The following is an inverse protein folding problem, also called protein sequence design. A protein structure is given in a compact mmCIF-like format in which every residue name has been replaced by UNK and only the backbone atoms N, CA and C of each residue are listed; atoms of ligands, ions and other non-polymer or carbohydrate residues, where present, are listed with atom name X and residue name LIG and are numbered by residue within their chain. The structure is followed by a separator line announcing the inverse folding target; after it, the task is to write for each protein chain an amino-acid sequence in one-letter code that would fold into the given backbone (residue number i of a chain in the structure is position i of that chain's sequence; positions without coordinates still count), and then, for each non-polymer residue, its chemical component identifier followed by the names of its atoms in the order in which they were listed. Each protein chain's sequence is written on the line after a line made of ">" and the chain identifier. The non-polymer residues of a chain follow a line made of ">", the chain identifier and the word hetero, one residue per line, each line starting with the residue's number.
data_IF_068203142214
#
_entry.id   IF_068203142214
#
_cell.length_a   1.000
_cell.length_b   1.000
_cell.length_c   1.000
_cell.angle_alpha   90.00
_cell.angle_beta   90.00
_cell.angle_gamma   90.00
#
_symmetry.space_group_name_H-M   'P 1'
#
loop_
_entity.id
_entity.type
_entity.pdbx_description
1 polymer ?
#
# COMPACT_ATOMS: atom_id res chain seq x y z
N UNK A 1 36.57 31.11 -38.03
CA UNK A 1 36.09 32.08 -37.28
C UNK A 1 35.15 31.60 -36.58
N UNK A 2 35.52 30.99 -35.41
CA UNK A 2 34.54 29.78 -34.22
C UNK A 2 33.68 31.73 -33.19
N UNK A 3 32.77 31.39 -34.30
CA UNK A 3 31.53 32.44 -33.49
C UNK A 3 31.01 31.98 -32.04
N UNK A 4 32.15 31.99 -31.51
CA UNK A 4 31.73 31.49 -29.48
C UNK A 4 30.04 32.31 -29.71
N UNK A 5 29.80 31.47 -29.49
CA UNK A 5 27.83 31.55 -28.43
C UNK A 5 27.99 32.93 -27.67
N UNK A 6 27.06 33.40 -28.49
CA UNK A 6 26.74 35.14 -28.06
C UNK A 6 26.55 35.13 -26.42
N UNK A 7 25.62 33.66 -25.75
CA UNK A 7 25.34 34.37 -24.70
C UNK A 7 25.58 32.54 -23.95
N UNK A 8 26.80 31.91 -23.67
CA UNK A 8 26.95 30.77 -23.01
C UNK A 8 25.64 30.35 -21.70
N UNK A 9 25.24 31.58 -21.20
CA UNK A 9 24.86 31.57 -20.14
C UNK A 9 23.55 31.02 -20.43
N UNK A 10 22.98 32.19 -21.44
CA UNK A 10 21.41 31.50 -21.73
C UNK A 10 21.32 30.42 -22.67
N UNK A 11 22.40 29.65 -22.81
CA UNK A 11 22.16 28.18 -24.00
C UNK A 11 22.47 27.18 -22.44
N UNK A 12 23.24 27.81 -21.50
CA UNK A 12 23.38 26.72 -20.36
C UNK A 12 21.83 26.98 -19.73
N UNK A 13 20.73 28.07 -19.69
CA UNK A 13 19.63 27.97 -18.86
C UNK A 13 18.79 27.10 -19.92
N UNK A 14 18.63 27.35 -21.07
CA UNK A 14 17.64 26.64 -21.74
C UNK A 14 17.86 25.01 -22.09
N UNK A 15 19.55 24.62 -22.19
CA UNK A 15 19.70 23.68 -21.53
C UNK A 15 19.07 22.82 -19.84
N UNK A 16 19.54 23.50 -18.88
CA UNK A 16 19.19 23.31 -17.59
C UNK A 16 17.62 22.72 -17.81
N UNK A 17 16.85 23.63 -18.02
CA UNK A 17 15.40 23.38 -18.44
C UNK A 17 14.93 22.03 -19.09
N UNK A 18 15.46 22.16 -20.13
CA UNK A 18 15.18 20.98 -20.86
C UNK A 18 15.38 20.01 -20.07
N UNK A 19 16.58 19.86 -19.46
CA UNK A 19 17.31 18.41 -18.51
C UNK A 19 16.43 18.08 -17.70
N UNK A 20 16.06 19.28 -16.67
CA UNK A 20 15.40 19.53 -15.90
C UNK A 20 13.72 18.83 -15.91
N UNK A 21 13.25 19.21 -16.87
CA UNK A 21 11.93 18.76 -17.58
C UNK A 21 11.81 17.06 -17.71
N UNK A 22 12.84 16.87 -18.44
CA UNK A 22 13.33 15.27 -18.42
C UNK A 22 13.31 13.86 -17.84
N UNK A 23 14.52 14.98 -16.83
CA UNK A 23 14.49 14.01 -15.08
C UNK A 23 13.18 13.68 -14.74
N UNK A 24 12.73 15.59 -14.34
CA UNK A 24 11.23 15.19 -13.51
C UNK A 24 9.89 14.20 -14.16
N UNK A 25 10.51 13.98 -15.47
CA UNK A 25 9.04 13.43 -16.24
C UNK A 25 9.57 11.70 -16.48
N UNK A 26 10.63 11.25 -15.50
CA UNK A 26 10.93 10.19 -15.88
C UNK A 26 10.84 9.49 -14.65
N UNK A 27 10.70 10.44 -13.43
CA UNK A 27 10.28 9.46 -11.71
C UNK A 27 9.63 9.93 -11.36
N UNK A 28 8.94 9.47 -10.53
CA UNK A 28 7.64 9.58 -9.39
C UNK A 28 8.03 10.74 -8.58
N UNK A 29 6.35 10.97 -8.65
CA UNK A 29 6.33 12.53 -7.56
C UNK A 29 7.36 11.80 -6.00
N UNK A 30 7.11 11.03 -5.84
CA UNK A 30 7.73 10.61 -4.57
C UNK A 30 9.01 10.37 -4.62
N UNK A 31 9.64 10.01 -5.58
CA UNK A 31 10.87 10.32 -5.74
C UNK A 31 11.41 11.09 -5.60
N UNK A 32 10.92 12.38 -6.23
CA UNK A 32 11.28 13.64 -6.50
C UNK A 32 10.78 14.68 -5.04
N UNK A 33 10.36 14.14 -4.24
CA UNK A 33 10.00 14.98 -2.63
C UNK A 33 11.09 13.94 -1.87
N UNK A 34 11.51 12.70 -2.25
CA UNK A 34 12.22 11.95 -1.17
C UNK A 34 13.42 11.70 -1.54
N UNK A 35 14.21 11.69 -2.94
CA UNK A 35 15.54 11.37 -3.21
C UNK A 35 16.07 12.87 -4.22
N UNK A 36 16.00 14.19 -2.95
CA UNK A 36 16.07 15.66 -4.08
C UNK A 36 17.81 15.15 -3.97
N UNK A 37 18.70 14.91 -3.67
CA UNK A 37 19.95 14.23 -3.53
C UNK A 37 20.58 13.73 -4.89
N UNK A 38 20.04 12.52 -5.25
CA UNK A 38 20.04 11.96 -6.27
C UNK A 38 19.78 12.84 -7.30
N UNK A 39 18.38 13.20 -7.39
CA UNK A 39 18.14 14.38 -8.62
C UNK A 39 18.98 15.30 -8.93
N UNK A 40 19.18 15.60 -7.83
CA UNK A 40 20.79 16.70 -8.12
C UNK A 40 21.69 16.79 -8.44
N UNK A 41 21.80 15.67 -8.36
CA UNK A 41 23.62 14.55 -8.95
C UNK A 41 23.42 13.79 -10.10
N UNK A 42 22.15 13.66 -10.80
CA UNK A 42 21.80 13.48 -11.95
C UNK A 42 21.57 14.17 -12.69
N UNK A 43 21.30 15.29 -12.26
CA UNK A 43 20.99 16.68 -13.38
C UNK A 43 22.34 17.28 -13.91
N UNK A 44 23.07 17.63 -12.40
CA UNK A 44 24.44 17.87 -12.58
C UNK A 44 25.51 17.45 -13.32
N UNK A 45 25.63 15.87 -13.17
CA UNK A 45 26.12 15.04 -13.93
C UNK A 45 25.65 15.15 -15.49
N UNK A 46 24.83 15.42 -16.18
CA UNK A 46 24.24 15.89 -17.17
C UNK A 46 24.61 17.10 -17.71
N UNK A 47 24.37 18.35 -16.94
CA UNK A 47 24.58 19.22 -17.66
C UNK A 47 25.96 19.74 -17.68
N UNK A 48 26.91 18.81 -16.48
CA UNK A 48 28.49 19.45 -16.78
C UNK A 48 28.78 18.41 -18.48
N UNK A 49 28.61 17.21 -18.46
CA UNK A 49 29.17 16.70 -19.26
C UNK A 49 28.55 16.95 -20.65
N UNK A 50 27.34 18.09 -21.12
CA UNK A 50 26.01 18.58 -21.85
C UNK A 50 27.63 20.35 -22.37
N UNK A 51 27.53 20.69 -20.94
CA UNK A 51 28.14 22.38 -21.02
C UNK A 51 29.97 21.87 -20.66
N UNK A 52 30.63 20.67 -20.70
CA UNK A 52 32.14 20.72 -20.92
C UNK A 52 32.66 21.40 -22.59
N UNK A 53 31.56 21.04 -23.31
CA UNK A 53 31.94 21.82 -24.77
C UNK A 53 32.25 22.79 -25.20
N UNK A 54 31.08 23.67 -24.35
CA UNK A 54 31.16 25.52 -24.06
C UNK A 54 32.30 25.65 -23.01
N UNK A 55 33.27 24.90 -22.85
CA UNK A 55 33.91 25.38 -21.09
C UNK A 55 33.33 25.48 -20.20
N UNK A 56 32.09 25.61 -19.80
CA UNK A 56 31.30 25.87 -18.12
C UNK A 56 31.79 24.37 -17.39
N UNK A 57 32.08 24.78 -16.39
CA UNK A 57 31.88 23.49 -15.33
C UNK A 57 30.37 23.56 -14.39
N UNK A 58 29.77 23.05 -14.14
CA UNK A 58 28.49 23.27 -13.89
C UNK A 58 28.95 22.30 -11.71
N UNK A 59 29.04 23.10 -10.99
CA UNK A 59 29.70 22.46 -9.82
C UNK A 59 29.13 22.12 -8.77
N UNK A 60 27.66 22.96 -8.60
CA UNK A 60 26.32 22.23 -7.97
C UNK A 60 25.22 22.66 -8.62
N UNK A 61 24.00 21.57 -8.47
CA UNK A 61 22.41 22.04 -9.28
C UNK A 61 21.44 21.70 -7.71
N UNK A 62 20.92 22.40 -7.73
CA UNK A 62 19.86 22.62 -6.57
C UNK A 62 18.43 22.84 -7.01
N UNK A 63 17.51 22.20 -6.57
CA UNK A 63 16.27 22.57 -6.84
C UNK A 63 15.20 22.94 -6.33
N UNK A 64 15.04 24.17 -6.37
CA UNK A 64 14.46 25.34 -5.43
C UNK A 64 13.09 25.08 -5.56
N UNK A 65 12.15 25.38 -6.86
CA UNK A 65 10.78 24.93 -6.86
C UNK A 65 10.23 24.75 -8.13
N UNK A 66 9.82 23.27 -7.72
CA UNK A 66 8.58 22.93 -9.17
C UNK A 66 7.65 23.31 -9.28
N UNK A 67 7.23 24.11 -10.29
CA UNK A 67 5.65 24.71 -10.56
C UNK A 67 5.25 23.61 -11.17
N UNK A 68 4.68 22.50 -10.77
CA UNK A 68 3.68 21.49 -11.00
C UNK A 68 2.54 21.75 -11.31
N UNK A 69 1.58 22.12 -13.22
CA UNK A 69 0.78 22.14 -13.53
C UNK A 69 -0.35 21.58 -12.75
N UNK A 70 -1.44 22.21 -12.64
CA UNK A 70 -2.74 21.26 -11.38
C UNK A 70 -3.28 20.36 -12.27
N UNK A 71 -3.19 20.41 -13.48
CA UNK A 71 -3.42 19.58 -14.74
C UNK A 71 -2.93 18.51 -14.17
N UNK A 72 -1.44 18.22 -14.47
CA UNK A 72 -0.73 16.85 -13.71
C UNK A 72 -0.76 16.64 -12.00
N UNK A 73 -0.51 17.22 -11.25
CA UNK A 73 -1.00 17.04 -9.93
C UNK A 73 -2.58 16.37 -10.13
N UNK A 74 -3.15 16.71 -10.60
CA UNK A 74 -4.74 15.82 -10.97
C UNK A 74 -4.33 14.55 -11.07
N UNK A 75 -3.78 14.41 -12.43
CA UNK A 75 -3.34 12.89 -12.87
C UNK A 75 -2.78 11.78 -11.93
N UNK A 76 -1.81 12.49 -11.21
CA UNK A 76 -0.76 12.06 -10.44
C UNK A 76 -1.77 11.95 -9.24
N UNK A 77 -2.46 12.66 -8.90
CA UNK A 77 -3.37 11.90 -7.67
C UNK A 77 -4.43 10.89 -7.45
N UNK A 78 -4.72 10.91 -9.17
CA UNK A 78 -5.81 10.07 -9.37
C UNK A 78 -5.12 8.59 -9.75
N UNK A 79 -3.98 8.57 -10.18
CA UNK A 79 -3.45 7.30 -10.08
C UNK A 79 -2.39 6.97 -9.23
N UNK A 80 -2.28 7.74 -7.82
CA UNK A 80 -1.81 6.90 -6.89
C UNK A 80 -2.82 6.82 -5.71
N UNK A 81 -3.87 7.61 -5.74
CA UNK A 81 -5.11 6.83 -5.09
C UNK A 81 -5.38 5.01 -5.67
N UNK A 82 -5.50 5.11 -7.17
CA UNK A 82 -6.28 3.75 -7.93
C UNK A 82 -4.48 2.84 -7.30
N UNK A 83 -3.52 2.92 -7.38
CA UNK A 83 -2.42 2.16 -6.97
C UNK A 83 -2.64 2.08 -5.53
N UNK A 84 -2.74 3.01 -4.75
CA UNK A 84 -3.21 3.17 -2.92
C UNK A 84 -4.36 2.04 -3.01
N UNK A 85 -5.57 1.84 -3.66
CA UNK A 85 -6.66 1.11 -3.12
C UNK A 85 -6.21 -0.58 -3.61
N UNK A 86 -5.45 -0.38 -4.67
CA UNK A 86 -4.92 -1.72 -5.45
C UNK A 86 -4.36 -2.78 -4.16
N UNK A 87 -3.57 -1.69 -3.54
CA UNK A 87 -2.24 -2.22 -2.52
C UNK A 87 -3.00 -2.49 -1.56
N UNK A 88 -4.07 -1.75 -1.24
CA UNK A 88 -4.86 -2.00 0.27
C UNK A 88 -5.94 -3.31 0.13
N UNK A 89 -6.58 -3.59 -1.26
CA UNK A 89 -7.20 -4.68 -1.43
C UNK A 89 -6.12 -6.03 -1.28
N UNK A 90 -4.73 -6.11 -1.88
CA UNK A 90 -4.08 -6.98 -2.25
C UNK A 90 -3.79 -7.31 -0.07
N UNK A 91 -3.10 -6.33 0.19
CA UNK A 91 -2.89 -6.55 2.16
C UNK A 91 -4.34 -6.81 2.77
N UNK A 92 -5.39 -6.55 2.20
CA UNK A 92 -6.71 -7.36 3.15
C UNK A 92 -7.00 -8.39 2.56
N UNK A 93 -6.91 -9.07 1.50
CA UNK A 93 -7.16 -10.21 0.59
C UNK A 93 -5.88 -11.14 1.79
N UNK A 94 -4.44 -10.66 1.88
CA UNK A 94 -3.74 -11.33 2.00
C UNK A 94 -3.36 -11.85 3.48
N UNK A 95 -4.43 -10.60 4.35
CA UNK A 95 -4.47 -10.97 5.60
C UNK A 95 -5.63 -11.35 6.27
N UNK A 96 -7.21 -11.76 5.14
CA UNK A 96 -8.21 -12.91 5.39
C UNK A 96 -7.74 -13.94 4.73
N UNK A 97 -6.82 -14.43 4.29
CA UNK A 97 -6.33 -15.78 3.92
C UNK A 97 -5.51 -16.55 5.17
N UNK A 98 -4.80 -15.52 5.96
CA UNK A 98 -3.53 -15.20 6.94
C UNK A 98 -4.47 -15.81 7.48
N UNK A 99 -5.83 -15.03 8.42
CA UNK A 99 -6.45 -15.42 8.90
C UNK A 99 -7.13 -16.63 8.81
N UNK A 100 -7.80 -17.50 8.17
CA UNK A 100 -8.71 -18.26 7.80
C UNK A 100 -8.04 -19.72 7.66
N UNK A 101 -6.28 -19.02 7.00
CA UNK A 101 -5.60 -20.62 7.27
C UNK A 101 -5.01 -21.15 9.02
N UNK A 102 -5.41 -19.56 9.75
CA UNK A 102 -5.03 -19.94 11.61
C UNK A 102 -6.28 -20.71 12.03
N UNK A 103 -7.40 -19.93 11.18
CA UNK A 103 -8.70 -21.34 12.03
C UNK A 103 -8.54 -22.12 11.58
N UNK A 104 -8.09 -22.59 10.78
CA UNK A 104 -8.23 -24.12 9.96
C UNK A 104 -7.33 -24.78 10.99
N UNK A 105 -6.01 -24.33 11.03
CA UNK A 105 -5.33 -24.71 11.89
C UNK A 105 -5.72 -25.17 13.38
N UNK A 106 -6.22 -24.06 14.34
CA UNK A 106 -6.87 -23.88 15.54
C UNK A 106 -8.04 -25.10 15.17
N UNK A 107 -8.75 -25.17 14.20
CA UNK A 107 -9.91 -25.87 14.43
C UNK A 107 -9.21 -27.61 14.09
N UNK A 108 -8.37 -27.80 13.26
CA UNK A 108 -7.81 -29.05 13.02
C UNK A 108 -7.24 -29.61 14.71
N UNK A 109 -6.61 -28.99 15.76
CA UNK A 109 -6.10 -28.98 17.12
C UNK A 109 -7.10 -29.26 17.58
N UNK A 110 -8.25 -28.80 17.93
CA UNK A 110 -8.92 -28.76 18.67
C UNK A 110 -9.97 -29.74 17.99
N UNK A 111 -9.86 -30.27 17.08
CA UNK A 111 -10.58 -31.95 16.10
C UNK A 111 -9.85 -32.99 16.77
N UNK A 112 -8.58 -33.01 17.30
CA UNK A 112 -7.49 -34.25 17.87
C UNK A 112 -8.64 -34.61 19.24
N UNK A 113 -8.62 -33.87 20.13
CA UNK A 113 -9.44 -34.45 21.34
C UNK A 113 -10.31 -34.07 21.45
N UNK A 114 -11.68 -35.31 21.56
CA UNK A 114 -12.75 -35.31 21.16
C UNK A 114 -13.73 -34.20 22.37
N UNK A 115 -12.70 -33.97 23.89
CA UNK A 115 -13.53 -32.91 24.41
C UNK A 115 -12.89 -31.34 24.68
N UNK A 116 -12.43 -31.27 23.42
CA UNK A 116 -11.52 -29.89 23.27
C UNK A 116 -12.61 -28.86 22.84
N UNK A 117 -13.40 -29.70 21.94
CA UNK A 117 -14.36 -28.60 21.45
C UNK A 117 -15.62 -28.37 22.49
N UNK A 118 -15.65 -29.39 23.51
CA UNK A 118 -16.63 -28.98 24.59
C UNK A 118 -16.10 -28.08 25.24
N UNK A 119 -14.49 -27.99 25.78
CA UNK A 119 -14.24 -27.13 26.37
C UNK A 119 -14.30 -25.87 26.16
N UNK A 120 -14.02 -25.93 24.75
CA UNK A 120 -13.93 -24.43 24.25
C UNK A 120 -15.71 -23.80 24.10
N UNK A 121 -16.31 -24.80 24.06
CA UNK A 121 -17.86 -23.99 23.74
C UNK A 121 -18.49 -23.56 25.57
N UNK A 122 -18.21 -24.62 26.41
CA UNK A 122 -17.87 -24.15 28.18
C UNK A 122 -17.34 -22.91 28.25
N UNK A 123 -16.44 -22.37 27.43
CA UNK A 123 -15.56 -21.07 27.64
C UNK A 123 -16.12 -20.06 27.23
N UNK A 124 -16.41 -20.10 25.73
CA UNK A 124 -17.65 -19.17 25.03
C UNK A 124 -19.08 -18.74 25.61
N UNK A 125 -19.58 -20.17 26.09
CA UNK A 125 -20.71 -19.60 27.17
C UNK A 125 -20.38 -19.04 28.53
N UNK A 126 -19.06 -19.28 28.90
CA UNK A 126 -19.07 -18.18 30.21
C UNK A 126 -18.62 -17.00 29.85
N UNK A 127 -17.94 -16.45 28.30
CA UNK A 127 -17.31 -15.61 28.21
C UNK A 127 -19.15 -14.63 27.55
N UNK A 128 -19.78 -15.31 27.40
CA UNK A 128 -20.98 -14.89 26.72
C UNK A 128 -21.97 -14.40 28.20
N UNK A 129 -22.09 -15.07 29.15
CA UNK A 129 -23.06 -14.82 30.14
C UNK A 129 -22.09 -14.16 31.70
N UNK A 130 -20.55 -13.63 31.02
CA UNK A 130 -20.43 -12.68 31.99
C UNK A 130 -20.17 -10.91 31.32
N UNK A 131 -21.15 -11.39 30.52
CA UNK A 131 -21.39 -9.99 29.69
C UNK A 131 -23.04 -9.39 30.04
N UNK A 132 -23.39 -9.84 30.88
CA UNK A 132 -24.92 -9.63 31.42
C UNK A 132 -26.31 -9.78 30.16
N UNK A 133 -25.57 -10.86 29.05
CA UNK A 133 -26.35 -11.28 28.19
C UNK A 133 -27.88 -12.05 28.73
N UNK A 134 -28.86 -11.12 28.64
CA UNK A 134 -30.57 -11.85 29.39
C UNK A 134 -31.03 -12.83 28.21
N UNK A 135 -29.85 -13.29 26.86
CA UNK A 135 -30.67 -14.20 25.76
C UNK A 135 -29.28 -14.82 25.45
N UNK A 136 -29.48 -16.35 25.52
CA UNK A 136 -28.38 -17.35 25.27
C UNK A 136 -28.77 -18.32 23.84
N UNK A 137 -28.62 -17.75 22.70
CA UNK A 137 -28.77 -18.10 21.92
C UNK A 137 -27.85 -19.80 21.80
N UNK A 138 -28.11 -20.48 21.19
CA UNK A 138 -27.07 -22.30 21.14
C UNK A 138 -27.60 -22.49 20.06
N UNK A 139 -26.12 -22.65 19.22
CA UNK A 139 -26.04 -22.89 17.84
C UNK A 139 -25.87 -24.74 17.77
N UNK A 140 -27.68 -25.45 17.88
CA UNK A 140 -27.69 -26.66 17.23
C UNK A 140 -28.10 -26.73 16.08
N UNK A 141 -26.88 -28.10 15.83
CA UNK A 141 -27.29 -28.23 14.22
C UNK A 141 -29.10 -28.85 13.86
N UNK A 142 -29.40 -28.23 12.99
CA UNK A 142 -31.36 -28.80 12.60
C UNK A 142 -31.55 -30.04 13.13
N UNK A 143 -30.65 -30.86 12.32
CA UNK A 143 -30.65 -32.35 12.71
C UNK A 143 -30.56 -32.60 14.53
N UNK A 144 -29.93 -32.45 15.03
CA UNK A 144 -29.93 -32.59 16.88
C UNK A 144 -31.06 -31.97 17.58
N UNK A 145 -32.12 -30.77 17.10
CA UNK A 145 -32.89 -30.54 17.42
C UNK A 145 -34.59 -30.92 16.75
N UNK A 146 -34.15 -31.47 15.68
CA UNK A 146 -35.44 -32.64 15.07
C UNK A 146 -35.52 -33.81 15.76
N UNK A 147 -33.91 -34.16 16.28
CA UNK A 147 -34.12 -35.64 17.13
C UNK A 147 -34.51 -35.78 17.79
N UNK A 148 -34.46 -34.72 18.95
CA UNK A 148 -34.64 -33.98 20.11
C UNK A 148 -36.42 -33.99 20.48
N UNK A 149 -36.81 -33.35 19.44
CA UNK A 149 -38.14 -32.94 19.30
C UNK A 149 -38.85 -34.19 19.15
N UNK A 150 -38.66 -34.53 17.86
CA UNK A 150 -39.54 -35.83 17.81
C UNK A 150 -39.05 -36.82 18.56
N UNK A 151 -38.10 -37.04 19.65
CA UNK A 151 -38.14 -38.03 20.90
C UNK A 151 -39.66 -37.72 22.11
N UNK A 152 -39.45 -36.27 22.28
CA UNK A 152 -40.13 -35.62 23.09
C UNK A 152 -42.06 -35.64 22.05
N UNK A 153 -42.33 -36.19 21.11
CA UNK A 153 -43.61 -36.08 20.64
C UNK A 153 -44.01 -37.25 20.40
N UNK A 154 -43.11 -38.49 21.32
CA UNK A 154 -43.69 -40.17 21.09
C UNK A 154 -44.78 -39.75 22.26
N UNK A 155 -46.13 -40.17 22.08
CA UNK A 155 -47.08 -40.18 23.04
C UNK A 155 -46.47 -41.94 23.65
N UNK A 156 -46.86 -42.18 25.13
CA UNK A 156 -47.60 -42.89 25.34
C UNK A 156 -48.47 -43.66 25.17
#
# INVERSE_FOLDING_TARGET
>A
AVIAVENFMQATSELAQTTLRSVLGKHELDEILAERDKLNNDIQSILDAQTDGWGVKVANVEIKHVDISEGMIRVIARQAEAERERRAKVISAEGEFQAAAKLLEAAEVLAREPGAMQLRYLETLRTIGAQNASTIVFPFGLEQVSAAVAKAVKPG
#
